data_IF_402960926328
#
_entry.id   IF_402960926328
#
_cell.length_a   1.000
_cell.length_b   1.000
_cell.length_c   1.000
_cell.angle_alpha   90.00
_cell.angle_beta   90.00
_cell.angle_gamma   90.00
#
_symmetry.space_group_name_H-M   'P 1'
#
loop_
_entity.id
_entity.type
_entity.pdbx_description
1 polymer ?
#
# COMPACT_ATOMS: atom_id res chain seq x y z
N UNK A 1 -21.28 -24.39 -27.92
CA UNK A 1 -21.02 -23.22 -28.21
C UNK A 1 -20.28 -22.92 -26.59
N UNK A 2 -18.80 -22.97 -26.52
CA UNK A 2 -18.08 -22.25 -25.53
C UNK A 2 -18.47 -21.36 -24.52
N UNK A 3 -19.16 -21.31 -23.54
CA UNK A 3 -19.72 -20.85 -22.20
C UNK A 3 -19.06 -19.75 -21.59
N UNK A 4 -19.16 -18.37 -21.34
CA UNK A 4 -18.47 -17.68 -20.65
C UNK A 4 -18.06 -17.61 -18.93
N UNK A 5 -17.11 -18.71 -19.16
CA UNK A 5 -17.03 -19.27 -17.79
C UNK A 5 -15.37 -18.85 -17.77
N UNK A 6 -14.88 -18.31 -18.52
CA UNK A 6 -12.96 -18.05 -18.68
C UNK A 6 -12.25 -16.60 -18.66
N UNK A 7 -13.38 -15.64 -17.70
CA UNK A 7 -12.54 -14.42 -17.65
C UNK A 7 -12.72 -13.58 -16.61
N UNK A 8 -11.86 -14.52 -15.27
CA UNK A 8 -11.48 -14.41 -14.13
C UNK A 8 -11.79 -12.87 -13.31
N UNK A 9 -12.61 -12.06 -14.09
CA UNK A 9 -12.99 -11.60 -12.99
C UNK A 9 -14.44 -11.27 -13.39
N UNK A 10 -14.97 -10.25 -12.44
CA UNK A 10 -15.02 -9.44 -11.37
C UNK A 10 -14.91 -10.93 -9.74
N UNK A 11 -14.24 -10.58 -9.29
CA UNK A 11 -14.02 -11.65 -7.84
C UNK A 11 -13.97 -10.62 -6.93
N UNK A 12 -14.47 -11.32 -6.16
CA UNK A 12 -15.30 -10.67 -4.56
C UNK A 12 -14.58 -11.75 -3.61
N UNK A 13 -14.06 -11.48 -2.62
CA UNK A 13 -13.26 -12.60 -2.00
C UNK A 13 -13.29 -11.60 -0.12
N UNK A 14 -14.60 -12.26 0.85
CA UNK A 14 -14.23 -11.65 2.26
C UNK A 14 -14.13 -12.37 3.17
N UNK A 15 -13.58 -12.39 4.15
CA UNK A 15 -13.11 -13.31 4.93
C UNK A 15 -13.36 -12.74 6.41
N UNK A 16 -14.23 -13.45 6.74
CA UNK A 16 -14.99 -12.92 8.35
C UNK A 16 -14.31 -13.48 9.36
N UNK A 17 -14.19 -12.34 10.57
CA UNK A 17 -14.06 -12.50 12.06
C UNK A 17 -12.18 -12.46 12.43
N UNK A 18 -11.92 -11.87 11.95
CA UNK A 18 -10.68 -11.41 11.99
C UNK A 18 -9.47 -10.39 11.60
N UNK A 19 -8.58 -9.90 11.55
CA UNK A 19 -7.75 -9.47 10.47
C UNK A 19 -6.59 -10.31 9.86
N UNK A 20 -6.95 -9.94 8.77
CA UNK A 20 -6.12 -10.91 7.77
C UNK A 20 -4.19 -10.97 8.29
N UNK A 21 -4.00 -12.65 8.16
CA UNK A 21 -3.07 -12.42 8.74
C UNK A 21 -2.53 -12.45 10.21
N UNK A 22 -3.86 -12.14 11.00
CA UNK A 22 -3.33 -12.82 12.23
C UNK A 22 -4.20 -13.88 12.64
N UNK A 23 -5.22 -14.55 11.83
CA UNK A 23 -5.94 -15.80 12.43
C UNK A 23 -5.40 -16.80 11.28
N UNK A 24 -4.94 -18.25 11.39
CA UNK A 24 -4.92 -18.90 11.00
C UNK A 24 -5.39 -19.30 9.71
N UNK A 25 -6.61 -19.36 9.44
CA UNK A 25 -7.46 -19.48 8.55
C UNK A 25 -7.50 -18.26 7.55
N UNK A 26 -6.98 -16.98 7.81
CA UNK A 26 -6.84 -15.84 6.78
C UNK A 26 -5.78 -15.75 5.92
N UNK A 27 -5.90 -15.37 4.61
CA UNK A 27 -4.78 -15.45 4.14
C UNK A 27 -3.90 -14.00 4.87
N UNK A 28 -2.47 -14.42 4.25
CA UNK A 28 -2.01 -13.37 4.62
C UNK A 28 -2.13 -12.02 3.44
N UNK A 29 -2.04 -10.77 3.85
CA UNK A 29 -1.79 -9.66 2.69
C UNK A 29 -1.55 -9.95 1.06
N UNK A 30 0.13 -10.49 1.47
CA UNK A 30 1.09 -10.87 0.69
C UNK A 30 0.02 -11.91 -0.90
N UNK A 31 -0.26 -12.55 -0.11
CA UNK A 31 -1.18 -13.60 -0.33
C UNK A 31 -2.46 -13.47 -1.48
N UNK A 32 -2.93 -12.44 -1.07
CA UNK A 32 -4.01 -11.26 -1.95
C UNK A 32 -3.15 -10.61 -2.75
N UNK A 33 -2.31 -10.08 -2.56
CA UNK A 33 -1.73 -9.12 -3.32
C UNK A 33 -0.60 -9.87 -4.88
N UNK A 34 -0.47 -10.96 -4.37
CA UNK A 34 0.21 -12.13 -5.37
C UNK A 34 -0.88 -12.33 -6.53
N UNK A 35 -2.14 -13.12 -5.77
CA UNK A 35 -3.46 -13.21 -6.41
C UNK A 35 -4.33 -12.16 -7.29
N UNK A 36 -4.04 -11.19 -6.69
CA UNK A 36 -4.35 -9.99 -7.06
C UNK A 36 -3.77 -9.27 -8.61
N UNK A 37 -2.76 -9.51 -8.38
CA UNK A 37 -1.57 -9.06 -9.69
C UNK A 37 -1.83 -9.99 -10.62
N UNK A 38 -1.82 -11.59 -10.27
CA UNK A 38 -2.09 -12.71 -11.05
C UNK A 38 -3.04 -12.22 -12.31
N UNK A 39 -4.63 -11.83 -11.42
CA UNK A 39 -5.79 -11.98 -12.26
C UNK A 39 -5.63 -10.64 -12.72
N UNK A 40 -5.07 -9.33 -12.56
CA UNK A 40 -5.10 -8.11 -13.23
C UNK A 40 -4.20 -7.94 -14.40
N UNK A 41 -3.00 -8.47 -14.19
CA UNK A 41 -1.84 -8.96 -14.82
C UNK A 41 -2.52 -10.03 -16.29
N UNK A 42 -3.05 -10.69 -15.95
CA UNK A 42 -4.04 -11.39 -17.29
C UNK A 42 -5.19 -10.77 -17.92
N UNK A 43 -5.87 -9.69 -17.21
CA UNK A 43 -6.70 -9.16 -17.56
C UNK A 43 -6.58 -7.77 -18.86
N UNK A 44 -5.21 -7.30 -18.00
CA UNK A 44 -4.62 -6.34 -18.17
C UNK A 44 -3.85 -5.93 -20.01
N UNK A 45 -3.44 -7.75 -20.26
CA UNK A 45 -3.16 -8.39 -21.27
C UNK A 45 -4.55 -8.31 -22.23
N UNK A 46 -5.13 -9.59 -22.16
CA UNK A 46 -6.33 -9.95 -22.71
C UNK A 46 -7.15 -8.21 -23.70
N UNK A 47 -6.75 -7.33 -22.63
CA UNK A 47 -7.57 -6.03 -22.43
C UNK A 47 -7.02 -5.40 -23.46
N UNK A 48 -6.08 -5.09 -23.45
CA UNK A 48 -4.72 -4.42 -24.40
C UNK A 48 -4.88 -2.66 -23.53
N UNK A 49 -4.89 -3.12 -22.28
CA UNK A 49 -5.13 -2.13 -21.28
C UNK A 49 -3.70 -2.61 -19.86
N UNK A 50 -3.71 -1.40 -19.16
CA UNK A 50 -2.94 -1.10 -18.05
C UNK A 50 -3.74 -1.84 -16.47
N UNK A 51 -3.06 -1.85 -15.50
CA UNK A 51 -3.54 -2.20 -14.20
C UNK A 51 -3.37 -1.82 -13.05
N UNK A 52 -4.76 -1.36 -12.23
CA UNK A 52 -4.38 -0.46 -10.83
C UNK A 52 -4.76 -1.26 -9.95
N UNK A 53 -3.97 -1.36 -8.55
CA UNK A 53 -4.21 -2.06 -7.85
C UNK A 53 -3.84 -1.34 -6.72
N UNK A 54 -4.47 -1.50 -5.72
CA UNK A 54 -3.90 -0.78 -4.23
C UNK A 54 -4.26 -1.79 -2.99
N UNK A 55 -3.19 -2.15 -2.26
CA UNK A 55 -2.67 -2.94 -1.22
C UNK A 55 -2.59 -2.04 0.42
N UNK A 56 -3.61 -2.50 1.24
CA UNK A 56 -3.60 -1.88 2.90
C UNK A 56 -3.46 -3.14 3.55
N UNK A 57 -2.71 -2.62 4.21
CA UNK A 57 -2.45 -3.37 5.84
C UNK A 57 -2.83 -2.30 7.00
N UNK A 58 -4.58 -2.23 7.30
CA UNK A 58 -5.15 -2.07 8.81
C UNK A 58 -4.75 -2.19 10.11
N UNK A 59 -3.71 -3.47 10.07
CA UNK A 59 -3.47 -3.72 11.61
C UNK A 59 -2.34 -3.16 11.73
N UNK A 60 -0.98 -1.98 11.16
CA UNK A 60 -0.26 -0.99 11.91
C UNK A 60 -0.87 -0.28 12.51
N UNK A 61 -2.04 0.93 11.77
CA UNK A 61 -2.72 1.39 12.49
C UNK A 61 -3.35 1.06 13.54
N UNK A 62 -4.15 -0.24 14.00
CA UNK A 62 -5.04 -1.05 15.14
C UNK A 62 -3.71 -1.51 16.06
N UNK A 63 -2.32 -1.41 15.64
CA UNK A 63 -1.67 -2.25 16.69
C UNK A 63 -1.21 -0.58 17.30
N UNK A 64 -0.77 0.39 16.85
CA UNK A 64 -0.82 1.96 17.33
C UNK A 64 -1.57 2.13 17.64
N UNK A 65 -2.95 2.36 17.41
CA UNK A 65 -4.08 2.76 18.19
C UNK A 65 -3.84 2.10 19.92
N UNK A 66 -3.83 0.91 20.05
CA UNK A 66 -3.32 -0.02 20.97
C UNK A 66 -2.05 0.51 21.94
N UNK A 67 -1.13 0.76 21.08
CA UNK A 67 0.50 1.10 21.67
C UNK A 67 1.06 -0.22 21.79
N UNK A 68 0.50 -1.10 20.56
CA UNK A 68 1.47 -2.74 20.84
C UNK A 68 2.23 -2.38 19.90
N UNK A 69 3.48 -2.49 20.07
CA UNK A 69 4.44 -2.33 19.66
C UNK A 69 4.41 -3.59 18.77
N UNK A 70 4.41 -5.15 19.67
CA UNK A 70 4.65 -6.06 18.74
C UNK A 70 3.45 -6.50 17.39
N UNK A 71 2.01 -6.02 17.91
CA UNK A 71 0.89 -5.96 16.88
C UNK A 71 1.46 -5.10 15.94
N UNK A 72 1.51 -4.04 15.85
CA UNK A 72 2.28 -2.87 14.58
C UNK A 72 3.13 -3.47 14.01
N UNK A 73 4.07 -4.37 14.38
CA UNK A 73 5.81 -4.46 13.93
C UNK A 73 5.52 -6.11 12.98
N UNK A 74 4.31 -6.64 13.74
CA UNK A 74 3.91 -7.92 12.59
C UNK A 74 3.13 -7.61 11.74
N UNK A 75 2.05 -6.84 11.79
CA UNK A 75 1.65 -5.77 10.70
C UNK A 75 2.82 -5.37 9.47
N UNK A 76 3.37 -4.37 10.08
CA UNK A 76 4.37 -3.65 9.28
C UNK A 76 5.18 -5.48 8.55
N UNK A 77 5.56 -6.01 8.88
CA UNK A 77 6.30 -7.37 8.26
C UNK A 77 5.29 -8.16 7.26
N UNK A 78 3.77 -8.20 7.84
CA UNK A 78 2.96 -8.45 6.31
C UNK A 78 2.80 -7.43 5.46
N UNK A 79 2.62 -5.94 5.39
CA UNK A 79 2.94 -5.33 4.44
C UNK A 79 4.13 -5.19 3.67
N UNK A 80 5.58 -5.22 4.47
CA UNK A 80 7.05 -5.45 3.48
C UNK A 80 6.67 -7.01 2.81
N UNK A 81 6.40 -8.00 3.31
CA UNK A 81 6.05 -9.26 2.27
C UNK A 81 5.18 -8.59 1.37
N UNK A 82 4.33 -8.25 1.30
CA UNK A 82 3.37 -7.75 0.50
C UNK A 82 4.07 -6.77 -0.81
N UNK A 83 4.82 -5.86 -0.10
CA UNK A 83 5.61 -4.77 -0.95
C UNK A 83 7.07 -5.59 -1.82
N UNK A 84 7.01 -6.89 -1.12
CA UNK A 84 8.57 -7.72 -1.50
C UNK A 84 7.76 -7.59 -2.92
N UNK A 85 6.86 -8.86 -2.28
CA UNK A 85 6.12 -9.98 -3.66
C UNK A 85 5.90 -8.80 -5.49
N UNK A 86 5.53 -7.63 -4.40
CA UNK A 86 4.56 -6.14 -5.68
C UNK A 86 6.10 -6.16 -6.66
N UNK A 87 6.77 -5.89 -5.86
CA UNK A 87 8.05 -4.97 -6.11
C UNK A 87 9.04 -6.00 -7.17
N UNK A 88 8.54 -7.55 -6.70
CA UNK A 88 9.42 -8.52 -7.52
C UNK A 88 8.47 -9.26 -8.33
N UNK A 89 7.10 -8.72 -9.16
CA UNK A 89 6.35 -8.71 -10.01
C UNK A 89 6.72 -7.20 -10.72
N UNK A 90 7.16 -6.03 -10.36
CA UNK A 90 7.24 -5.19 -10.99
C UNK A 90 8.86 -5.17 -11.65
N UNK A 91 10.13 -6.34 -11.31
CA UNK A 91 11.52 -5.76 -11.18
C UNK A 91 11.60 -6.15 -12.32
N UNK A 92 12.55 -5.60 -13.39
CA UNK A 92 12.97 -5.49 -14.53
C UNK A 92 11.89 -5.10 -15.88
N UNK A 93 10.36 -4.45 -15.23
CA UNK A 93 9.86 -4.22 -16.34
C UNK A 93 9.69 -2.57 -16.25
N UNK A 94 9.40 -2.25 -17.43
CA UNK A 94 9.54 -0.11 -17.77
C UNK A 94 8.12 0.57 -17.48
N UNK A 95 7.17 -0.28 -17.21
CA UNK A 95 5.64 0.05 -17.23
C UNK A 95 5.02 -0.03 -16.18
N UNK A 96 5.58 -0.23 -15.43
CA UNK A 96 4.99 -0.48 -13.81
C UNK A 96 5.80 0.45 -12.78
N UNK A 97 4.83 1.23 -11.99
CA UNK A 97 5.15 2.26 -10.69
C UNK A 97 4.62 1.63 -9.63
N UNK A 98 5.64 1.50 -8.47
CA UNK A 98 4.86 0.90 -7.30
C UNK A 98 5.15 2.71 -6.13
N UNK A 99 4.14 2.70 -5.46
CA UNK A 99 4.05 3.32 -4.72
C UNK A 99 4.04 2.96 -3.21
N UNK A 100 4.80 3.08 -2.48
CA UNK A 100 4.60 2.38 -0.87
C UNK A 100 4.57 4.02 0.10
N UNK A 101 3.62 4.25 0.75
CA UNK A 101 3.10 5.71 1.29
C UNK A 101 2.25 5.08 2.77
N UNK A 102 2.20 6.04 3.65
CA UNK A 102 0.67 6.46 4.43
C UNK A 102 -0.54 7.24 3.94
N UNK A 103 -1.55 7.35 4.73
CA UNK A 103 -2.59 7.92 4.65
C UNK A 103 -2.44 8.58 6.29
N UNK A 104 -2.09 8.20 6.92
CA UNK A 104 -0.98 9.23 8.29
C UNK A 104 -0.32 8.35 9.40
N UNK A 105 0.49 8.92 10.40
CA UNK A 105 0.90 8.43 11.10
C UNK A 105 0.12 8.24 12.65
N UNK A 106 0.29 7.49 13.52
CA UNK A 106 -0.67 6.84 14.65
C UNK A 106 0.37 6.85 15.61
N UNK A 107 -0.23 6.89 17.19
CA UNK A 107 0.79 6.48 18.31
C UNK A 107 1.14 7.57 18.65
N UNK A 108 2.35 8.15 17.76
CA UNK A 108 3.24 9.09 17.84
C UNK A 108 4.44 8.30 17.94
N UNK A 109 4.61 7.29 18.05
CA UNK A 109 6.02 6.01 18.12
C UNK A 109 7.36 6.77 18.33
N UNK A 110 8.04 6.99 19.34
CA UNK A 110 9.14 7.31 19.84
C UNK A 110 10.08 5.88 20.06
N UNK A 111 11.19 6.22 19.54
CA UNK A 111 12.51 4.88 19.69
C UNK A 111 13.44 5.42 20.65
N UNK A 112 13.74 5.66 21.19
CA UNK A 112 14.58 5.96 22.95
C UNK A 112 16.38 5.76 22.47
N UNK A 113 16.50 6.51 22.44
CA UNK A 113 18.25 6.54 22.15
C UNK A 113 18.57 5.52 23.29
N UNK A 114 18.58 5.24 24.29
CA UNK A 114 18.66 4.41 25.20
C UNK A 114 18.69 2.72 24.70
N UNK A 115 18.03 2.33 23.35
CA UNK A 115 17.68 0.98 22.18
C UNK A 115 19.22 0.66 22.22
N UNK A 116 19.29 -1.05 22.26
CA UNK A 116 20.81 -1.61 21.47
C UNK A 116 20.17 -2.72 21.14
N UNK A 117 20.74 -3.40 20.23
CA UNK A 117 20.86 -4.38 19.41
C UNK A 117 19.78 -5.34 20.24
N UNK A 118 19.53 -5.57 21.29
CA UNK A 118 18.75 -6.31 21.80
C UNK A 118 17.43 -6.24 22.36
N UNK A 119 17.70 -5.21 23.03
CA UNK A 119 16.59 -4.21 23.90
C UNK A 119 16.22 -3.34 22.90
N UNK A 120 14.96 -3.12 22.57
CA UNK A 120 14.46 -1.89 21.84
C UNK A 120 13.37 -1.37 23.26
N UNK A 121 13.34 0.26 23.31
CA UNK A 121 12.63 0.98 24.10
C UNK A 121 11.75 1.99 23.37
N UNK A 122 10.91 2.26 24.03
CA UNK A 122 9.74 2.90 23.02
C UNK A 122 9.29 3.77 23.75
N UNK A 123 8.77 4.93 23.12
CA UNK A 123 7.72 5.43 23.58
C UNK A 123 6.35 5.92 22.88
N UNK A 124 5.08 6.28 23.26
CA UNK A 124 3.88 6.80 23.07
C UNK A 124 3.49 7.77 23.35
N UNK A 125 3.09 8.81 22.51
CA UNK A 125 2.45 9.70 22.56
C UNK A 125 0.80 10.09 22.88
N UNK A 126 0.25 9.10 22.47
CA UNK A 126 -1.35 9.01 22.64
C UNK A 126 -1.32 7.72 21.65
N UNK A 127 -2.99 7.01 21.96
CA UNK A 127 -3.68 6.30 20.90
C UNK A 127 -4.25 6.94 19.86
N UNK A 128 -4.10 8.18 19.23
CA UNK A 128 -4.77 8.84 18.04
C UNK A 128 -3.67 9.21 17.14
N UNK A 129 -4.26 9.33 15.61
CA UNK A 129 -3.45 9.70 15.17
C UNK A 129 -2.42 11.09 15.07
N UNK A 130 -1.95 10.87 14.45
CA UNK A 130 -0.67 11.83 14.86
C UNK A 130 -0.29 12.86 13.43
N UNK A 131 0.08 14.19 13.70
CA UNK A 131 0.12 15.45 12.79
C UNK A 131 1.50 15.34 11.35
N UNK A 132 2.80 14.23 11.89
CA UNK A 132 4.25 14.44 11.25
C UNK A 132 3.74 14.18 10.02
N UNK A 133 4.33 14.35 9.07
CA UNK A 133 4.96 14.34 7.85
C UNK A 133 4.95 12.44 7.48
N UNK A 134 4.26 11.89 6.25
CA UNK A 134 4.96 10.27 5.98
C UNK A 134 5.35 10.26 4.87
N UNK A 135 6.41 9.39 4.94
CA UNK A 135 7.14 9.23 3.84
C UNK A 135 6.50 8.35 3.06
N UNK A 136 7.02 8.60 1.41
CA UNK A 136 6.38 8.19 -0.17
C UNK A 136 7.71 7.21 -0.24
N UNK A 137 7.36 6.23 -0.87
CA UNK A 137 8.82 5.92 -1.77
C UNK A 137 8.43 5.49 -3.15
N UNK A 138 8.94 5.10 -4.12
CA UNK A 138 8.51 5.72 -5.29
C UNK A 138 9.43 4.41 -5.72
N UNK A 139 8.96 3.60 -6.87
CA UNK A 139 9.52 2.71 -7.44
C UNK A 139 9.09 2.44 -9.03
N UNK A 140 9.76 2.71 -10.04
CA UNK A 140 9.58 2.38 -11.22
C UNK A 140 10.69 2.96 -12.52
N UNK A 141 10.27 3.24 -13.19
CA UNK A 141 10.69 4.32 -14.60
C UNK A 141 11.10 5.57 -13.78
N UNK A 142 12.42 5.95 -13.77
CA UNK A 142 13.06 6.87 -13.23
C UNK A 142 12.52 8.20 -13.50
N UNK A 143 12.16 8.62 -14.90
CA UNK A 143 11.08 9.14 -15.35
C UNK A 143 9.52 9.44 -14.24
N UNK A 144 9.11 9.00 -14.22
CA UNK A 144 7.87 8.82 -13.14
C UNK A 144 8.08 9.35 -11.95
N UNK A 145 9.15 8.01 -11.33
CA UNK A 145 9.22 7.73 -9.90
C UNK A 145 9.71 9.19 -9.37
N UNK A 146 10.56 9.91 -9.77
CA UNK A 146 11.38 11.25 -9.37
C UNK A 146 10.00 12.28 -9.36
N UNK A 147 9.05 12.06 -9.50
CA UNK A 147 7.31 12.88 -9.31
C UNK A 147 7.38 12.74 -7.67
N UNK A 148 7.66 12.16 -7.43
CA UNK A 148 7.10 11.96 -6.02
C UNK A 148 8.07 12.21 -4.95
N UNK A 149 9.41 12.72 -4.95
CA UNK A 149 10.15 13.26 -4.95
C UNK A 149 9.53 15.06 -4.06
N UNK A 150 10.21 15.29 -2.74
CA UNK A 150 10.16 16.33 -1.76
C UNK A 150 8.81 15.91 -1.07
N UNK A 151 8.35 17.08 -0.75
CA UNK A 151 7.39 18.05 0.43
C UNK A 151 5.52 17.46 -0.95
N UNK A 152 4.77 17.27 -0.74
CA UNK A 152 3.47 16.79 -0.68
C UNK A 152 2.17 17.61 0.07
N UNK A 153 1.45 18.00 -0.45
CA UNK A 153 0.14 17.64 0.18
C UNK A 153 -0.35 16.65 -0.15
N UNK A 154 -1.16 15.33 0.73
CA UNK A 154 -1.57 14.00 0.15
C UNK A 154 -2.69 14.40 -0.78
N UNK A 155 -3.46 15.43 -1.06
CA UNK A 155 -4.32 15.95 -2.39
C UNK A 155 -3.24 15.80 -3.72
N UNK A 156 -2.13 16.35 -3.70
CA UNK A 156 -1.35 16.08 -4.86
C UNK A 156 -1.01 15.09 -5.45
N UNK A 157 -0.79 13.69 -4.37
CA UNK A 157 -0.67 12.03 -5.16
C UNK A 157 -1.91 11.97 -5.62
N UNK A 158 -2.86 11.68 -6.14
CA UNK A 158 -4.27 11.94 -6.50
C UNK A 158 -3.47 12.31 -8.02
N UNK A 159 -3.48 13.67 -8.32
CA UNK A 159 -2.92 13.71 -9.48
C UNK A 159 -1.52 12.94 -10.36
N UNK A 160 -0.53 13.28 -9.36
CA UNK A 160 0.74 12.43 -10.10
C UNK A 160 0.44 11.03 -9.92
N UNK A 161 0.12 10.05 -9.52
CA UNK A 161 -1.07 8.87 -9.91
C UNK A 161 -1.70 8.85 -11.27
N UNK A 162 -2.53 9.95 -11.68
CA UNK A 162 -3.60 10.32 -12.65
C UNK A 162 -2.54 10.43 -13.67
N UNK A 163 -1.58 11.48 -13.89
CA UNK A 163 -0.31 11.44 -14.69
C UNK A 163 0.47 10.63 -15.25
N UNK A 164 0.72 9.62 -14.39
CA UNK A 164 1.46 8.56 -14.05
C UNK A 164 0.95 7.17 -14.94
N UNK A 165 -0.27 7.33 -14.93
CA UNK A 165 -1.44 5.94 -15.69
C UNK A 165 -1.69 6.76 -16.64
N UNK A 166 -1.35 7.98 -17.50
CA UNK A 166 -1.41 8.81 -18.63
C UNK A 166 -3.41 8.73 -18.16
N UNK A 167 -3.79 9.07 -17.46
CA UNK A 167 -4.97 9.95 -17.58
C UNK A 167 -5.27 10.96 -17.51
N UNK A 168 -5.78 11.50 -18.20
CA UNK A 168 -6.28 12.81 -18.41
C UNK A 168 -6.22 13.72 -16.95
N UNK A 169 -5.60 14.59 -16.73
CA UNK A 169 -5.58 14.96 -15.42
C UNK A 169 -7.58 15.80 -14.85
N UNK A 170 -7.64 15.47 -13.86
CA UNK A 170 -9.10 15.76 -13.83
C UNK A 170 -9.23 17.48 -13.65
N UNK A 171 -10.42 18.42 -14.39
CA UNK A 171 -10.34 19.45 -14.41
C UNK A 171 -9.91 19.94 -12.90
N UNK A 172 -9.44 21.00 -12.41
CA UNK A 172 -9.01 21.41 -11.13
C UNK A 172 -10.19 22.53 -10.45
N UNK A 173 -10.78 21.24 -9.28
CA UNK A 173 -11.43 21.51 -8.53
C UNK A 173 -11.67 23.18 -7.99
N UNK A 174 -12.66 24.01 -9.05
CA UNK A 174 -12.30 25.25 -8.99
C UNK A 174 -11.93 25.68 -7.78
N UNK A 175 -10.68 26.41 -7.86
CA UNK A 175 -10.34 27.36 -6.75
C UNK A 175 -11.43 28.25 -5.77
N UNK A 176 -11.91 27.75 -4.34
CA UNK A 176 -12.88 28.67 -4.01
C UNK A 176 -11.71 30.37 -3.77
N UNK A 177 -12.51 31.53 -4.07
CA UNK A 177 -12.34 32.48 -4.20
C UNK A 177 -12.34 33.12 -2.55
#
# INVERSE_FOLDING_TARGET
PPTAAADGLPLWAVFPGGVLGEEPAHPDVADLAVRALDLLAAAAERRGSGLFLVVEEEGIDTGAHHNDLERMTAAALRLDRAVEAIVGFAAGRSDTLVLVLSDHSTGGLSIDNTSDATTLRVAWTSGRHAGEPVAIYAWGPAAVARRFSGFHDNTRIFDLVAEAAGLAAAPAAGGES
#
